data_IF_207285465547
#
_entry.id   IF_207285465547
#
_cell.length_a   1.000
_cell.length_b   1.000
_cell.length_c   1.000
_cell.angle_alpha   90.00
_cell.angle_beta   90.00
_cell.angle_gamma   90.00
#
_symmetry.space_group_name_H-M   'P 1'
#
loop_
_entity.id
_entity.type
_entity.pdbx_description
1 polymer ?
#
# COMPACT_ATOMS: atom_id res chain seq x y z
N UNK A 1 0.19 -24.25 -3.70
CA UNK A 1 -0.67 -23.44 -3.56
C UNK A 1 -0.18 -22.10 -2.70
N UNK A 2 0.55 -21.38 -3.06
CA UNK A 2 0.53 -19.75 -2.82
C UNK A 2 1.05 -19.33 -4.24
N UNK A 3 0.14 -18.24 -4.82
CA UNK A 3 0.82 -17.49 -5.98
C UNK A 3 1.86 -16.78 -5.53
N UNK A 4 2.98 -17.17 -6.16
CA UNK A 4 3.99 -15.86 -6.04
C UNK A 4 3.21 -14.81 -6.75
N UNK A 5 2.87 -13.18 -6.12
CA UNK A 5 2.41 -12.55 -6.67
C UNK A 5 3.49 -12.24 -8.12
N UNK A 6 3.56 -12.40 -9.47
CA UNK A 6 4.45 -12.04 -9.85
C UNK A 6 4.11 -10.41 -9.62
N UNK A 7 5.51 -10.11 -9.68
CA UNK A 7 6.22 -8.72 -9.03
C UNK A 7 6.11 -8.22 -10.49
N UNK A 8 4.76 -7.18 -10.85
CA UNK A 8 4.69 -6.65 -11.65
C UNK A 8 5.65 -6.02 -12.38
N UNK A 9 6.62 -5.01 -11.41
CA UNK A 9 7.83 -4.15 -11.86
C UNK A 9 8.64 -4.33 -11.71
N UNK A 10 8.91 -5.81 -11.92
CA UNK A 10 10.05 -6.90 -12.31
C UNK A 10 11.54 -6.22 -12.83
N UNK A 11 11.20 -4.80 -13.59
CA UNK A 11 12.17 -4.48 -14.47
C UNK A 11 12.81 -3.65 -13.68
N UNK A 12 12.13 -2.64 -12.38
CA UNK A 12 12.58 -1.55 -11.35
C UNK A 12 13.42 -2.36 -10.44
N UNK A 13 14.57 -1.95 -10.48
CA UNK A 13 15.78 -2.09 -9.16
C UNK A 13 14.98 -1.98 -7.59
N UNK A 14 15.13 -3.15 -6.71
CA UNK A 14 14.66 -3.46 -5.36
C UNK A 14 15.08 -2.44 -4.57
N UNK A 15 16.11 -1.73 -5.01
CA UNK A 15 16.88 -0.35 -4.28
C UNK A 15 15.77 0.77 -4.01
N UNK A 16 15.67 1.12 -5.28
CA UNK A 16 14.63 2.09 -5.76
C UNK A 16 12.97 1.83 -5.30
N UNK A 17 12.65 0.46 -5.10
CA UNK A 17 11.32 0.19 -4.25
C UNK A 17 11.87 0.95 -3.27
N UNK A 18 12.74 0.31 -2.65
CA UNK A 18 13.28 0.82 -0.74
C UNK A 18 13.41 2.05 -0.73
N UNK A 19 13.81 3.00 -1.64
CA UNK A 19 13.91 4.21 -1.46
C UNK A 19 12.82 4.77 -1.33
N UNK A 20 11.55 4.47 -2.19
CA UNK A 20 9.90 5.14 -1.92
C UNK A 20 9.67 4.63 -0.72
N UNK A 21 9.64 3.37 -0.29
CA UNK A 21 9.18 2.89 1.03
C UNK A 21 9.59 3.72 1.85
N UNK A 22 11.27 4.15 2.13
CA UNK A 22 12.03 5.04 3.08
C UNK A 22 11.60 6.22 3.35
N UNK A 23 10.81 6.85 2.10
CA UNK A 23 10.23 7.92 1.94
C UNK A 23 8.88 8.48 2.51
N UNK A 24 7.83 7.18 2.57
CA UNK A 24 7.07 7.03 2.87
C UNK A 24 6.57 7.14 4.64
N UNK A 25 8.01 6.13 5.00
CA UNK A 25 8.09 5.57 6.12
C UNK A 25 8.56 6.35 7.06
N UNK A 26 9.42 7.86 6.41
CA UNK A 26 9.80 8.62 6.91
C UNK A 26 9.20 10.06 7.65
N UNK A 27 7.70 9.67 7.07
CA UNK A 27 6.36 10.18 7.76
C UNK A 27 6.34 10.21 9.18
N UNK A 28 6.42 11.62 10.25
CA UNK A 28 6.38 11.25 11.59
C UNK A 28 5.63 10.68 12.10
N UNK A 29 4.43 10.72 11.35
CA UNK A 29 3.08 10.31 11.79
C UNK A 29 2.81 8.64 11.26
N UNK A 30 3.65 8.21 10.64
CA UNK A 30 3.48 6.78 10.19
C UNK A 30 3.61 5.95 11.34
N UNK A 31 4.58 5.94 12.24
CA UNK A 31 4.60 4.79 13.37
C UNK A 31 2.76 5.02 14.19
N UNK A 32 2.96 6.51 14.46
CA UNK A 32 1.12 6.52 15.42
C UNK A 32 0.07 6.22 14.72
N UNK A 33 -0.15 6.68 13.15
CA UNK A 33 -1.22 6.56 12.57
C UNK A 33 -1.23 4.83 11.84
N UNK A 34 -0.28 4.05 11.39
CA UNK A 34 -0.23 2.96 10.87
C UNK A 34 -0.14 1.92 11.31
N UNK A 35 0.48 1.72 12.50
CA UNK A 35 0.45 0.73 13.64
C UNK A 35 -1.25 1.42 14.39
N UNK A 36 -1.80 2.01 14.56
CA UNK A 36 -2.68 2.23 14.83
C UNK A 36 -4.29 1.49 13.84
N UNK A 37 -3.63 0.95 12.75
CA UNK A 37 -4.84 -0.03 11.88
C UNK A 37 -4.99 -1.41 12.48
N UNK A 38 -5.88 -1.64 13.54
CA UNK A 38 -6.71 -3.07 13.57
C UNK A 38 -7.47 -3.40 13.03
N UNK A 39 -7.47 -3.40 11.78
CA UNK A 39 -7.99 -4.65 10.30
C UNK A 39 -9.54 -4.27 10.11
N UNK A 40 -9.75 -3.37 10.91
CA UNK A 40 -11.52 -3.06 11.08
C UNK A 40 -12.12 -3.01 9.41
N UNK A 41 -11.44 -2.88 8.52
CA UNK A 41 -12.14 -1.93 7.11
C UNK A 41 -13.04 -1.20 7.11
N UNK A 42 -13.53 -0.49 8.16
CA UNK A 42 -14.32 1.05 8.32
C UNK A 42 -13.90 2.24 7.59
N UNK A 43 -12.05 2.38 6.92
CA UNK A 43 -11.46 2.95 6.11
C UNK A 43 -12.40 2.85 4.55
N UNK A 44 -12.46 1.61 4.44
CA UNK A 44 -12.79 0.70 2.87
C UNK A 44 -14.78 1.07 2.77
N UNK A 45 -14.99 0.88 4.19
CA UNK A 45 -16.48 1.36 4.20
C UNK A 45 -16.98 2.09 3.65
N UNK A 46 -16.33 3.82 3.77
CA UNK A 46 -16.42 5.51 4.24
C UNK A 46 -15.74 5.55 2.98
N UNK A 47 -14.89 5.13 2.55
CA UNK A 47 -14.08 5.39 0.90
C UNK A 47 -15.22 5.40 -0.14
N UNK A 48 -15.19 6.89 -0.74
CA UNK A 48 -15.90 7.16 -2.24
C UNK A 48 -15.62 6.29 -3.27
N UNK A 49 -13.93 6.21 -3.68
CA UNK A 49 -13.48 5.45 -4.72
C UNK A 49 -13.50 4.01 -4.37
N UNK A 50 -13.88 3.45 -3.04
CA UNK A 50 -13.81 1.94 -2.86
C UNK A 50 -15.15 1.58 -3.22
N UNK A 51 -16.15 2.19 -3.38
CA UNK A 51 -17.31 2.54 -4.23
C UNK A 51 -17.72 2.07 -5.79
N UNK A 52 -16.67 2.68 -6.71
CA UNK A 52 -16.60 2.82 -8.35
C UNK A 52 -15.22 2.09 -8.42
N UNK A 53 -14.37 1.50 -7.94
CA UNK A 53 -13.02 0.94 -8.30
C UNK A 53 -12.60 -0.04 -7.24
N UNK A 54 -11.23 -1.03 -7.59
CA UNK A 54 -11.11 -2.02 -6.90
C UNK A 54 -9.78 -1.21 -5.88
N UNK A 55 -10.41 -0.03 -5.15
CA UNK A 55 -9.36 0.39 -4.27
C UNK A 55 -9.56 -0.47 -2.75
N UNK A 56 -8.57 0.05 -2.03
CA UNK A 56 -9.09 -0.44 -0.93
C UNK A 56 -7.75 0.27 -0.08
N UNK A 57 -8.06 1.75 0.61
CA UNK A 57 -7.42 1.83 1.88
C UNK A 57 -6.31 1.41 2.88
N UNK A 58 -6.92 0.53 3.01
CA UNK A 58 -6.99 -0.83 3.94
C UNK A 58 -5.78 -1.83 3.28
N UNK A 59 -5.90 -1.90 2.38
CA UNK A 59 -5.09 -2.79 1.68
C UNK A 59 -3.63 -2.32 1.35
N UNK A 60 -3.76 -0.70 1.37
CA UNK A 60 -2.38 0.12 1.04
C UNK A 60 -1.54 0.11 2.67
N UNK A 61 -2.56 0.14 3.97
CA UNK A 61 -1.84 -0.01 4.99
C UNK A 61 -1.32 -1.23 5.47
N UNK A 62 -2.06 -2.30 5.00
CA UNK A 62 -1.73 -3.77 5.40
C UNK A 62 0.00 -3.55 4.69
N UNK A 63 -0.16 -3.21 3.14
CA UNK A 63 1.18 -3.87 2.77
C UNK A 63 2.43 -3.13 3.50
N UNK A 64 2.42 -1.48 4.04
CA UNK A 64 3.35 -0.65 4.63
C UNK A 64 3.37 -1.22 6.02
N UNK A 65 2.46 -1.89 6.61
CA UNK A 65 2.60 -2.46 8.00
C UNK A 65 3.17 -4.01 7.72
N UNK A 66 3.21 -4.07 6.87
CA UNK A 66 4.18 -5.53 6.26
C UNK A 66 5.49 -5.58 5.91
N UNK A 67 5.99 -4.31 5.17
CA UNK A 67 7.14 -3.59 5.17
C UNK A 67 6.76 -4.18 3.90
N UNK A 68 6.29 -4.79 3.01
CA UNK A 68 5.81 -5.53 1.60
C UNK A 68 6.47 -4.51 0.71
N UNK A 69 7.75 -3.87 0.72
CA UNK A 69 8.04 -3.02 -0.26
C UNK A 69 7.76 -3.42 -2.12
N UNK A 70 7.73 -4.09 -2.08
CA UNK A 70 7.28 -4.53 -3.75
C UNK A 70 6.32 -3.99 -3.82
N UNK A 71 4.76 -4.93 -2.97
CA UNK A 71 4.14 -4.38 -3.10
C UNK A 71 3.39 -3.48 -3.21
N UNK A 72 4.00 -2.56 -1.91
CA UNK A 72 3.91 -1.16 -1.85
C UNK A 72 4.24 -0.05 -3.13
N UNK A 73 5.49 -0.74 -4.02
CA UNK A 73 5.58 -0.34 -4.98
C UNK A 73 4.53 0.10 -6.32
N UNK A 74 4.09 -1.55 -6.05
CA UNK A 74 2.72 -1.58 -7.28
C UNK A 74 1.49 -0.78 -6.89
N UNK A 75 0.72 -1.06 -5.40
CA UNK A 75 0.54 0.48 -5.15
C UNK A 75 0.43 1.81 -5.37
N UNK A 76 1.48 2.13 -5.03
CA UNK A 76 2.09 3.90 -5.43
C UNK A 76 1.59 3.59 -6.78
N UNK A 77 2.20 2.70 -7.96
CA UNK A 77 2.25 3.05 -9.46
C UNK A 77 0.96 2.86 -10.07
N UNK A 78 -0.25 2.36 -9.26
CA UNK A 78 -1.34 1.39 -9.77
C UNK A 78 -2.28 2.28 -8.73
N UNK A 79 -2.96 1.53 -7.46
CA UNK A 79 -3.82 1.48 -6.93
C UNK A 79 -3.86 3.39 -6.07
N UNK A 80 -3.19 3.63 -5.77
CA UNK A 80 -3.08 5.16 -5.21
C UNK A 80 -3.86 6.16 -6.30
N UNK A 81 -3.73 5.96 -7.44
CA UNK A 81 -4.40 6.71 -8.52
C UNK A 81 -5.83 6.93 -8.68
N UNK A 82 -6.41 5.24 -7.95
CA UNK A 82 -8.26 5.52 -7.96
C UNK A 82 -8.69 6.29 -6.39
N UNK A 83 -7.82 7.01 -6.00
CA UNK A 83 -8.32 7.83 -4.97
C UNK A 83 -8.73 9.30 -5.27
N UNK A 84 -9.64 9.65 -5.67
CA UNK A 84 -9.78 10.59 -6.31
C UNK A 84 -10.54 11.61 -4.94
#
# INVERSE_FOLDING_TARGET
>A
MALAQLDKYADVPFAEKERLFNEVAADPRFADYLYGCYECGICVAACPSARFYDFSPRRIAQALAREDVALVYEQIQDDIWECS
#
